data_IF_413335333882
#
_entry.id   IF_413335333882
#
_cell.length_a   1.000
_cell.length_b   1.000
_cell.length_c   1.000
_cell.angle_alpha   90.00
_cell.angle_beta   90.00
_cell.angle_gamma   90.00
#
_symmetry.space_group_name_H-M   'P 1'
#
loop_
_entity.id
_entity.type
_entity.pdbx_description
1 polymer ?
#
# COMPACT_ATOMS: atom_id res chain seq x y z
N UNK A 1 37.21 -35.74 28.12
CA UNK A 1 37.25 -35.05 26.30
C UNK A 1 35.96 -34.69 25.89
N UNK A 2 36.07 -35.97 25.06
CA UNK A 2 34.48 -36.04 24.44
C UNK A 2 33.19 -35.50 25.05
N UNK A 3 33.33 -35.71 26.27
CA UNK A 3 31.83 -34.96 26.78
C UNK A 3 31.99 -33.37 26.80
N UNK A 4 32.85 -33.12 26.91
CA UNK A 4 33.11 -31.46 26.96
C UNK A 4 32.98 -31.11 25.47
N UNK A 5 33.66 -32.10 24.03
CA UNK A 5 33.61 -31.53 23.22
C UNK A 5 32.31 -31.59 22.18
N UNK A 6 31.52 -32.40 22.90
CA UNK A 6 29.88 -32.66 22.53
C UNK A 6 29.37 -31.00 23.45
N UNK A 7 29.46 -30.56 24.48
CA UNK A 7 28.57 -29.64 24.76
C UNK A 7 29.35 -28.54 23.94
N UNK A 8 30.28 -28.58 23.62
CA UNK A 8 30.71 -27.28 22.50
C UNK A 8 29.93 -27.36 21.13
N UNK A 9 30.14 -28.16 20.84
CA UNK A 9 29.12 -28.18 19.60
C UNK A 9 27.41 -28.32 19.33
N UNK A 10 27.18 -28.55 20.99
CA UNK A 10 25.81 -28.57 21.22
C UNK A 10 25.53 -26.85 21.07
N UNK A 11 26.42 -26.34 21.82
CA UNK A 11 26.43 -25.05 21.67
C UNK A 11 26.44 -23.74 20.81
N UNK A 12 27.11 -24.63 19.70
CA UNK A 12 27.36 -24.01 18.43
C UNK A 12 26.47 -24.28 17.28
N UNK A 13 25.54 -25.41 17.80
CA UNK A 13 24.34 -25.44 17.06
C UNK A 13 23.58 -24.59 17.68
N UNK A 14 23.19 -24.47 19.29
CA UNK A 14 22.47 -23.38 19.70
C UNK A 14 22.31 -22.09 18.78
N UNK A 15 24.02 -21.52 18.61
CA UNK A 15 23.92 -20.60 18.48
C UNK A 15 23.59 -19.97 16.87
N UNK A 16 23.97 -21.41 15.86
CA UNK A 16 23.75 -21.21 14.47
C UNK A 16 21.61 -21.11 14.67
N UNK A 17 21.17 -21.95 15.28
CA UNK A 17 19.53 -21.95 15.76
C UNK A 17 19.02 -20.63 15.93
N UNK A 18 20.12 -20.08 16.94
CA UNK A 18 19.33 -18.55 17.36
C UNK A 18 19.45 -17.28 16.54
N UNK A 19 20.63 -17.61 15.63
CA UNK A 19 21.02 -16.73 14.60
C UNK A 19 19.72 -16.96 13.41
N UNK A 20 19.53 -17.80 12.93
CA UNK A 20 17.76 -18.42 12.03
C UNK A 20 17.20 -17.96 12.65
N UNK A 21 16.83 -18.12 13.52
CA UNK A 21 15.91 -17.72 14.34
C UNK A 21 16.00 -16.21 14.23
N UNK A 22 16.63 -15.58 14.25
CA UNK A 22 16.81 -13.98 14.64
C UNK A 22 16.38 -13.24 13.29
N UNK A 23 17.12 -14.35 11.84
CA UNK A 23 17.03 -13.75 10.28
C UNK A 23 15.78 -14.02 9.71
N UNK A 24 15.03 -15.18 10.62
CA UNK A 24 13.82 -15.27 10.64
C UNK A 24 12.55 -13.93 10.94
N UNK A 25 12.70 -13.91 12.06
CA UNK A 25 11.92 -12.93 12.77
C UNK A 25 12.22 -11.28 12.25
N UNK A 26 13.13 -10.80 11.34
CA UNK A 26 13.78 -10.03 10.79
C UNK A 26 12.64 -10.13 9.41
N UNK A 27 13.25 -10.97 8.77
CA UNK A 27 12.06 -11.76 7.56
C UNK A 27 10.82 -11.39 7.62
N UNK A 28 10.28 -11.95 8.55
CA UNK A 28 8.51 -11.61 9.42
C UNK A 28 8.44 -9.78 9.62
N UNK A 29 9.28 -9.30 10.14
CA UNK A 29 9.11 -8.29 10.38
C UNK A 29 9.07 -7.40 8.85
N UNK A 30 10.03 -7.39 7.77
CA UNK A 30 9.74 -7.04 6.34
C UNK A 30 8.71 -7.49 6.17
N UNK A 31 8.42 -8.62 5.85
CA UNK A 31 6.96 -8.92 5.03
C UNK A 31 6.00 -8.29 5.83
N UNK A 32 5.65 -7.90 7.32
CA UNK A 32 4.63 -7.07 7.61
C UNK A 32 4.80 -5.79 6.95
N UNK A 33 6.32 -5.25 7.08
CA UNK A 33 6.72 -3.76 6.49
C UNK A 33 5.74 -3.43 5.06
N UNK A 34 6.50 -4.48 4.23
CA UNK A 34 5.98 -4.05 2.80
C UNK A 34 4.46 -4.65 2.87
N UNK A 35 3.55 -5.24 3.74
CA UNK A 35 1.87 -5.46 3.63
C UNK A 35 1.45 -3.97 4.32
N UNK A 36 1.96 -3.53 4.90
CA UNK A 36 1.54 -2.22 5.43
C UNK A 36 1.75 -1.25 4.82
N UNK A 37 2.89 -0.68 3.96
CA UNK A 37 3.00 -0.12 2.91
C UNK A 37 2.52 -0.12 1.98
N UNK A 38 1.88 -1.91 1.50
CA UNK A 38 1.41 -2.10 0.28
C UNK A 38 -0.57 -1.31 0.41
N UNK A 39 -0.61 -1.30 1.36
CA UNK A 39 -1.73 -0.89 2.30
C UNK A 39 -1.92 0.37 2.06
N UNK A 40 -1.10 1.15 2.58
CA UNK A 40 -0.68 2.81 2.55
C UNK A 40 -0.74 3.22 0.51
N UNK A 41 -0.14 2.80 -0.03
CA UNK A 41 -0.08 3.09 -1.05
C UNK A 41 -1.28 2.64 -2.23
N UNK A 42 -2.04 1.47 -1.85
CA UNK A 42 -3.37 0.91 -2.10
C UNK A 42 -4.08 2.06 -1.97
N UNK A 43 -4.35 2.54 -0.85
CA UNK A 43 -5.18 4.01 -0.25
C UNK A 43 -4.78 5.08 -0.81
N UNK A 44 -3.32 5.70 -0.83
CA UNK A 44 -2.39 6.60 -1.49
C UNK A 44 -3.06 6.63 -3.04
N UNK A 45 -2.95 6.00 -4.03
CA UNK A 45 -3.17 5.52 -5.30
C UNK A 45 -4.35 6.05 -5.63
N UNK A 46 -5.59 5.69 -5.32
CA UNK A 46 -6.87 6.06 -5.06
C UNK A 46 -7.42 7.53 -4.35
N UNK A 47 -6.68 7.80 -3.32
CA UNK A 47 -6.68 9.13 -3.05
C UNK A 47 -5.97 10.41 -4.01
N UNK A 48 -5.13 9.94 -4.39
CA UNK A 48 -4.44 11.22 -4.87
C UNK A 48 -4.83 11.89 -6.06
N UNK A 49 -5.88 10.77 -7.31
CA UNK A 49 -6.42 11.57 -8.12
C UNK A 49 -7.52 12.27 -8.11
N UNK A 50 -8.58 11.73 -6.99
CA UNK A 50 -9.75 11.76 -6.12
C UNK A 50 -9.71 13.56 -5.76
N UNK A 51 -8.51 13.43 -4.86
CA UNK A 51 -8.25 14.78 -4.26
C UNK A 51 -7.51 15.88 -5.66
N UNK A 52 -6.79 15.12 -6.54
CA UNK A 52 -6.90 16.46 -7.45
C UNK A 52 -7.83 17.02 -8.27
N UNK A 53 -8.37 15.77 -8.71
CA UNK A 53 -9.84 16.36 -9.17
C UNK A 53 -10.95 17.47 -8.04
N UNK A 54 -10.56 17.18 -7.03
CA UNK A 54 -11.77 17.98 -5.84
C UNK A 54 -10.71 19.22 -5.85
N UNK A 55 -9.27 19.04 -5.78
CA UNK A 55 -8.71 20.76 -5.86
C UNK A 55 -8.90 21.39 -6.83
N UNK A 56 -8.63 20.86 -8.05
CA UNK A 56 -9.07 21.65 -9.41
C UNK A 56 -10.66 22.44 -9.34
N UNK A 57 -11.70 21.55 -8.85
CA UNK A 57 -12.96 21.63 -8.69
C UNK A 57 -12.97 22.73 -7.44
N UNK A 58 -12.40 22.50 -6.65
CA UNK A 58 -12.27 23.13 -5.83
C UNK A 58 -11.53 25.21 -5.23
N UNK A 59 -11.00 25.56 -6.40
CA UNK A 59 -10.48 26.77 -6.70
C UNK A 59 -11.67 27.30 -7.31
N UNK A 60 -12.04 28.07 -7.11
CA UNK A 60 -13.06 29.10 -7.36
C UNK A 60 -13.89 29.13 -8.80
N UNK A 61 -14.88 28.40 -8.22
CA UNK A 61 -15.90 27.94 -9.06
C UNK A 61 -16.55 29.21 -10.26
N UNK A 62 -16.28 31.07 -9.98
CA UNK A 62 -16.96 31.56 -10.34
C UNK A 62 -17.06 31.59 -12.18
N UNK A 63 -15.60 31.04 -12.66
CA UNK A 63 -15.53 31.01 -14.57
C UNK A 63 -14.84 29.92 -14.95
N UNK A 64 -15.89 28.63 -14.60
CA UNK A 64 -15.81 27.44 -15.50
C UNK A 64 -16.78 27.63 -16.19
N UNK A 65 -17.01 27.64 -17.30
CA UNK A 65 -18.09 27.45 -19.07
C UNK A 65 -18.81 26.46 -18.81
N UNK A 66 -18.57 25.70 -18.14
CA UNK A 66 -19.57 24.49 -17.79
C UNK A 66 -20.73 24.71 -16.61
N UNK A 67 -20.69 25.90 -15.90
CA UNK A 67 -21.32 26.25 -14.48
C UNK A 67 -22.48 26.64 -15.29
N UNK A 68 -22.83 26.78 -16.41
CA UNK A 68 -23.93 27.49 -17.00
C UNK A 68 -24.62 26.01 -17.69
N UNK A 69 -24.27 24.58 -17.59
CA UNK A 69 -24.73 23.54 -18.14
C UNK A 69 -25.56 22.85 -16.71
N UNK A 70 -26.79 22.68 -17.07
CA UNK A 70 -27.28 21.68 -15.98
C UNK A 70 -26.52 20.87 -15.84
N UNK A 71 -26.04 19.93 -16.39
CA UNK A 71 -25.63 18.40 -16.04
C UNK A 71 -24.04 18.76 -15.72
N UNK A 72 -23.26 19.89 -15.46
CA UNK A 72 -21.96 19.73 -15.16
C UNK A 72 -21.42 19.68 -14.15
N UNK A 73 -22.07 19.45 -13.20
CA UNK A 73 -21.70 18.92 -11.67
C UNK A 73 -22.08 17.13 -11.75
N UNK A 74 -22.97 17.00 -12.42
CA UNK A 74 -23.22 15.22 -12.75
C UNK A 74 -22.23 14.56 -13.63
N UNK A 75 -21.69 15.56 -14.38
CA UNK A 75 -20.31 14.92 -15.26
C UNK A 75 -19.12 14.81 -14.90
N UNK A 76 -18.91 15.82 -13.75
CA UNK A 76 -17.57 15.93 -12.52
C UNK A 76 -17.98 14.50 -11.69
N UNK A 77 -18.90 13.99 -10.70
CA UNK A 77 -19.18 12.86 -9.99
C UNK A 77 -19.32 11.96 -11.35
N UNK A 78 -19.78 12.02 -12.72
CA UNK A 78 -19.41 10.32 -13.40
C UNK A 78 -17.51 10.36 -13.36
N UNK A 79 -16.90 11.06 -13.90
CA UNK A 79 -15.61 11.00 -13.87
C UNK A 79 -14.69 10.68 -12.86
N UNK A 80 -15.23 11.13 -11.44
CA UNK A 80 -15.25 10.84 -9.99
C UNK A 80 -15.04 9.78 -9.78
N UNK A 81 -16.47 9.12 -10.30
CA UNK A 81 -16.96 7.31 -10.27
C UNK A 81 -16.01 6.11 -11.18
N UNK A 82 -16.03 7.10 -12.12
CA UNK A 82 -14.99 6.21 -13.34
C UNK A 82 -13.46 6.11 -12.87
N UNK A 83 -13.33 7.38 -12.67
CA UNK A 83 -11.89 7.36 -12.23
C UNK A 83 -11.58 6.18 -10.69
N UNK A 84 -12.41 6.40 -9.92
CA UNK A 84 -11.99 5.48 -8.63
C UNK A 84 -12.43 3.59 -8.54
N UNK A 85 -13.93 3.50 -9.39
CA UNK A 85 -13.94 1.82 -10.26
C UNK A 85 -12.49 1.79 -11.07
N UNK A 86 -12.18 2.30 -12.20
CA UNK A 86 -11.03 2.37 -12.82
C UNK A 86 -9.76 2.01 -12.04
N UNK A 87 -9.50 2.67 -10.80
CA UNK A 87 -8.12 2.48 -10.31
C UNK A 87 -8.44 1.33 -9.07
N UNK A 88 -9.46 0.72 -8.76
CA UNK A 88 -10.21 -0.16 -7.76
C UNK A 88 -9.94 -1.63 -8.77
N UNK A 89 -10.63 -1.44 -10.31
CA UNK A 89 -10.44 -2.60 -10.95
C UNK A 89 -8.64 -2.53 -10.99
N UNK A 90 -8.38 -1.46 -11.77
CA UNK A 90 -6.89 -1.84 -11.49
C UNK A 90 -6.06 -2.51 -10.85
N UNK A 91 -6.53 -2.37 -9.65
CA UNK A 91 -5.41 -3.01 -8.01
C UNK A 91 -5.92 -3.92 -7.91
N UNK A 92 -7.20 -4.28 -8.15
CA UNK A 92 -7.55 -5.70 -7.99
C UNK A 92 -7.22 -6.29 -9.03
N UNK A 93 -6.88 -6.31 -10.35
CA UNK A 93 -5.98 -7.25 -11.41
C UNK A 93 -4.44 -7.37 -11.11
N UNK A 94 -4.16 -6.37 -10.43
CA UNK A 94 -3.01 -7.09 -10.44
C UNK A 94 -2.57 -7.25 -9.06
N UNK A 95 -3.09 -7.88 -8.47
CA UNK A 95 -3.01 -8.80 -7.32
C UNK A 95 -2.55 -8.20 -5.94
N UNK A 96 -2.68 -6.37 -6.27
CA UNK A 96 -2.42 -5.51 -5.19
C UNK A 96 -3.30 -6.14 -3.86
N UNK A 97 -4.35 -6.52 -3.84
CA UNK A 97 -5.32 -7.11 -2.84
C UNK A 97 -4.79 -8.51 -2.46
#
# INVERSE_FOLDING_TARGET
MTKVLTLIDSSDMILASLESATNMFFSIQGHRMNKVMKNLTVVAIIFIPLTFIAGIYGMNFKNMPELGWKYGYFGVWLIIIVTFLGMVIYLKKKKWF
#
